data_IF_506353940109
#
_entry.id   IF_506353940109
#
_cell.length_a   1.000
_cell.length_b   1.000
_cell.length_c   1.000
_cell.angle_alpha   90.00
_cell.angle_beta   90.00
_cell.angle_gamma   90.00
#
_symmetry.space_group_name_H-M   'P 1'
#
loop_
_entity.id
_entity.type
_entity.pdbx_description
1 polymer ?
#
# COMPACT_ATOMS: atom_id res chain seq x y z
N UNK A 1 10.44 -8.61 10.20
CA UNK A 1 10.69 -9.44 9.14
C UNK A 1 11.56 -9.99 8.66
N UNK A 2 12.70 -8.63 8.71
CA UNK A 2 13.84 -9.19 7.39
C UNK A 2 14.78 -9.56 7.78
N UNK A 3 15.07 -9.60 9.19
CA UNK A 3 15.62 -10.25 10.16
C UNK A 3 16.90 -11.60 9.91
N UNK A 4 15.94 -12.63 8.96
CA UNK A 4 16.26 -13.83 9.12
C UNK A 4 15.61 -14.39 7.31
N UNK A 5 15.14 -12.94 6.99
CA UNK A 5 15.08 -13.66 4.78
C UNK A 5 13.65 -14.30 5.00
N UNK A 6 13.18 -14.68 5.93
CA UNK A 6 12.04 -15.54 5.48
C UNK A 6 10.44 -14.91 6.38
N UNK A 7 9.25 -15.14 5.67
CA UNK A 7 7.97 -14.28 6.63
C UNK A 7 7.24 -15.88 6.92
N UNK A 8 7.02 -16.20 8.25
CA UNK A 8 6.49 -17.21 8.53
C UNK A 8 5.38 -17.73 8.27
N UNK A 9 5.61 -19.29 7.97
CA UNK A 9 4.21 -19.64 7.47
C UNK A 9 2.76 -19.20 7.98
N UNK A 10 2.43 -19.23 8.83
CA UNK A 10 0.90 -18.98 9.33
C UNK A 10 0.50 -17.53 8.96
N UNK A 11 1.64 -16.62 8.36
CA UNK A 11 1.07 -15.10 8.26
C UNK A 11 0.25 -15.43 7.34
N UNK A 12 -0.71 -14.77 6.74
CA UNK A 12 -1.67 -14.87 5.68
C UNK A 12 -1.82 -13.54 5.33
N UNK A 13 -1.85 -12.17 6.10
CA UNK A 13 -1.81 -11.01 5.24
C UNK A 13 -0.56 -10.10 5.90
N UNK A 14 -0.36 -9.59 4.92
CA UNK A 14 0.58 -8.44 4.99
C UNK A 14 0.41 -7.20 4.18
N UNK A 15 0.30 -5.99 5.77
CA UNK A 15 -0.23 -4.82 5.57
C UNK A 15 0.74 -4.25 5.44
N UNK A 16 1.20 -3.19 4.41
CA UNK A 16 1.94 -1.88 4.58
C UNK A 16 0.99 -0.56 4.32
N UNK A 17 0.46 -0.06 5.64
CA UNK A 17 -0.16 1.02 5.51
C UNK A 17 0.82 2.52 5.73
N UNK A 18 1.15 3.10 4.89
CA UNK A 18 2.09 4.15 4.46
C UNK A 18 3.30 3.81 5.87
N UNK A 19 3.68 2.40 5.64
CA UNK A 19 5.06 2.39 6.80
C UNK A 19 6.40 1.14 5.56
N UNK A 20 6.10 0.98 4.89
CA UNK A 20 7.61 0.79 3.87
C UNK A 20 8.60 1.58 3.65
N UNK A 21 8.55 2.85 4.24
CA UNK A 21 10.02 3.51 4.20
C UNK A 21 10.94 2.50 4.10
N UNK A 22 11.20 1.40 4.47
CA UNK A 22 12.74 0.74 4.40
C UNK A 22 12.79 -0.39 3.30
N UNK A 23 11.76 -0.43 2.59
CA UNK A 23 11.55 -1.78 1.71
C UNK A 23 13.28 -0.93 1.03
N UNK A 24 13.51 -1.85 0.84
CA UNK A 24 14.92 -2.10 -0.29
C UNK A 24 14.57 -4.01 -1.30
N UNK A 25 14.80 -3.93 -2.79
CA UNK A 25 14.81 -4.46 -3.44
C UNK A 25 15.50 -5.74 -2.84
N UNK A 26 16.56 -5.78 -2.81
CA UNK A 26 17.77 -6.74 -2.29
C UNK A 26 17.39 -7.62 -1.07
N UNK A 27 16.49 -7.06 -0.03
CA UNK A 27 16.48 -7.53 1.51
C UNK A 27 15.22 -8.03 1.45
N UNK A 28 14.25 -6.95 0.52
CA UNK A 28 12.79 -7.81 0.56
C UNK A 28 11.74 -8.44 -0.27
N UNK A 29 12.51 -8.61 -1.87
CA UNK A 29 11.79 -8.68 -3.04
C UNK A 29 11.83 -10.47 -2.38
N UNK A 30 12.79 -10.93 -2.42
CA UNK A 30 12.72 -12.57 -2.34
C UNK A 30 11.98 -12.93 -1.18
N UNK A 31 11.80 -12.18 -0.03
CA UNK A 31 11.27 -13.03 1.37
C UNK A 31 10.02 -12.49 0.75
N UNK A 32 9.15 -11.38 0.38
CA UNK A 32 7.94 -11.53 0.00
C UNK A 32 7.48 -12.56 -1.31
N UNK A 33 8.67 -12.56 -2.57
CA UNK A 33 7.78 -13.53 -3.52
C UNK A 33 7.75 -14.85 -2.58
N UNK A 34 8.80 -15.62 -2.49
CA UNK A 34 8.65 -16.60 -1.80
C UNK A 34 7.30 -16.72 -0.67
N UNK A 35 7.04 -15.89 0.32
CA UNK A 35 6.02 -15.71 1.10
C UNK A 35 4.54 -15.88 -0.21
N UNK A 36 4.76 -15.15 -0.87
CA UNK A 36 3.22 -14.92 -1.78
C UNK A 36 3.08 -16.48 -2.63
N UNK A 37 4.32 -16.81 -2.84
CA UNK A 37 4.18 -18.26 -3.53
C UNK A 37 3.70 -19.59 -2.73
N UNK A 38 4.24 -19.22 -1.70
CA UNK A 38 3.08 -20.28 -0.42
C UNK A 38 1.86 -20.99 -1.00
N UNK A 39 1.67 -22.47 -0.66
CA UNK A 39 0.50 -22.95 -1.17
C UNK A 39 -0.45 -21.89 0.23
N UNK A 40 -2.05 -21.69 -0.44
CA UNK A 40 -2.55 -21.41 0.45
C UNK A 40 -3.23 -19.55 -0.09
N UNK A 41 -4.15 -18.96 0.55
CA UNK A 41 -4.34 -17.30 0.30
C UNK A 41 -3.45 -17.02 1.00
N UNK A 42 -2.63 -15.93 0.17
CA UNK A 42 -2.01 -14.74 0.72
C UNK A 42 -2.31 -13.75 0.38
N UNK A 43 -2.33 -12.17 0.99
CA UNK A 43 -2.83 -10.92 0.69
C UNK A 43 -1.62 -9.91 1.03
N UNK A 44 -1.38 -9.37 0.11
CA UNK A 44 -0.34 -7.81 0.13
C UNK A 44 -1.16 -7.11 0.11
N UNK A 45 -1.27 -6.10 1.22
CA UNK A 45 -1.63 -4.60 0.44
C UNK A 45 -0.59 -4.05 1.15
N UNK A 46 -0.50 -2.43 0.26
CA UNK A 46 0.40 -1.53 0.08
C UNK A 46 -0.65 -0.22 -0.09
N UNK A 47 -0.86 0.37 1.08
CA UNK A 47 -1.42 1.62 0.59
C UNK A 47 -0.21 2.84 1.33
N UNK A 48 -0.17 3.69 0.15
CA UNK A 48 1.05 5.02 0.36
C UNK A 48 0.52 6.04 -0.58
N UNK A 49 1.06 7.45 -0.22
CA UNK A 49 1.07 8.74 -0.97
C UNK A 49 2.45 8.86 -1.31
N UNK A 50 2.14 10.15 -2.17
CA UNK A 50 3.69 10.67 -2.85
C UNK A 50 3.47 11.94 -1.83
N UNK A 51 4.56 11.44 -0.78
CA UNK A 51 5.43 12.16 0.22
C UNK A 51 6.31 13.16 0.06
N UNK A 52 6.91 12.93 -1.37
CA UNK A 52 8.20 13.52 -2.17
C UNK A 52 7.78 15.29 -1.73
N UNK A 53 6.03 14.99 -2.17
CA UNK A 53 5.46 16.91 -2.66
C UNK A 53 5.85 17.29 -1.09
N UNK A 54 5.73 16.88 -0.08
CA UNK A 54 5.52 17.38 0.98
C UNK A 54 6.51 18.43 1.48
N UNK A 55 6.26 19.77 2.31
CA UNK A 55 7.00 20.42 2.30
C UNK A 55 6.46 21.21 4.15
N UNK A 56 7.64 20.97 4.43
CA UNK A 56 7.22 21.56 5.88
C UNK A 56 8.91 22.62 6.43
N UNK A 57 8.51 23.38 7.18
CA UNK A 57 9.46 24.35 7.24
C UNK A 57 10.40 24.82 6.06
N UNK A 58 9.93 24.92 4.70
CA UNK A 58 10.55 25.17 3.84
C UNK A 58 11.54 24.32 2.74
N UNK A 59 11.23 22.74 3.63
CA UNK A 59 11.83 21.44 3.63
C UNK A 59 11.15 20.44 3.06
N UNK A 60 11.58 20.23 2.15
CA UNK A 60 11.02 18.43 1.77
C UNK A 60 11.09 17.24 3.18
N UNK A 61 10.29 16.98 3.01
CA UNK A 61 10.31 15.68 4.55
C UNK A 61 11.07 14.78 3.98
N UNK A 62 10.95 14.20 2.72
CA UNK A 62 11.32 12.84 2.48
C UNK A 62 11.93 13.09 0.82
N UNK A 63 13.15 13.12 0.75
CA UNK A 63 13.72 13.07 -0.64
C UNK A 63 13.23 12.57 -2.31
N UNK A 64 13.17 13.29 -3.28
CA UNK A 64 12.33 12.55 -4.36
C UNK A 64 12.87 10.97 -4.51
N UNK A 65 13.35 10.06 -4.10
CA UNK A 65 13.62 8.61 -3.94
C UNK A 65 13.47 7.80 -2.70
N UNK A 66 12.80 8.78 -1.74
CA UNK A 66 12.81 8.59 -0.22
C UNK A 66 11.16 8.01 -0.34
N UNK A 67 10.68 8.16 0.98
CA UNK A 67 9.42 7.84 1.49
C UNK A 67 8.46 6.67 0.70
N UNK A 68 7.06 7.03 1.57
CA UNK A 68 6.14 5.46 1.45
C UNK A 68 5.67 5.18 -0.16
N UNK A 69 5.47 6.40 -0.63
CA UNK A 69 5.06 5.95 -2.21
C UNK A 69 6.19 5.88 -3.05
N UNK A 70 7.26 6.48 -3.27
CA UNK A 70 8.51 5.64 -3.86
C UNK A 70 9.06 4.25 -3.93
N UNK A 71 8.83 3.61 -2.33
CA UNK A 71 9.09 2.84 -1.84
C UNK A 71 8.42 1.82 -2.15
N UNK A 72 6.60 2.23 -2.38
CA UNK A 72 5.31 1.31 -3.00
C UNK A 72 5.78 0.96 -4.71
N UNK A 73 6.32 1.68 -5.14
CA UNK A 73 6.78 1.82 -6.69
C UNK A 73 7.85 0.91 -6.81
N UNK A 74 9.04 1.43 -6.50
CA UNK A 74 9.83 0.21 -6.10
C UNK A 74 9.57 -1.14 -5.52
N UNK A 75 9.14 -1.27 -5.21
CA UNK A 75 8.15 -2.11 -4.79
C UNK A 75 7.27 -3.41 -5.71
N UNK A 76 6.44 -2.55 -6.43
CA UNK A 76 5.95 -2.89 -7.79
C UNK A 76 6.83 -3.63 -8.80
N UNK A 77 7.70 -2.64 -8.99
CA UNK A 77 8.76 -2.83 -9.99
C UNK A 77 9.24 -4.26 -9.68
N UNK A 78 9.78 -4.41 -8.42
CA UNK A 78 10.55 -5.31 -7.69
C UNK A 78 9.25 -6.82 -7.86
N UNK A 79 8.18 -6.71 -7.77
CA UNK A 79 7.40 -7.75 -7.99
C UNK A 79 7.37 -8.09 -9.83
N UNK A 80 7.13 -7.44 -10.17
CA UNK A 80 7.10 -7.27 -11.49
C UNK A 80 8.29 -8.15 -12.39
N UNK A 81 9.45 -7.77 -11.91
CA UNK A 81 10.78 -8.65 -12.26
C UNK A 81 10.72 -10.05 -11.89
N UNK A 82 9.79 -10.39 -10.96
CA UNK A 82 9.67 -11.34 -10.07
C UNK A 82 8.45 -12.12 -10.75
N UNK A 83 8.19 -11.64 -11.92
CA UNK A 83 6.89 -12.39 -12.88
C UNK A 83 5.48 -12.06 -12.51
N UNK A 84 5.06 -11.29 -11.25
CA UNK A 84 3.77 -10.58 -10.88
C UNK A 84 3.38 -9.91 -12.20
N UNK A 85 2.28 -9.61 -12.14
CA UNK A 85 1.35 -8.59 -13.69
C UNK A 85 0.41 -7.90 -12.78
N UNK A 86 0.58 -6.59 -12.99
CA UNK A 86 -0.16 -5.93 -12.33
C UNK A 86 -0.71 -4.98 -13.87
N UNK A 87 -2.42 -5.41 -13.31
CA UNK A 87 -3.37 -3.81 -13.76
C UNK A 87 -2.93 -3.17 -12.88
N UNK A 88 -3.59 -1.92 -13.99
CA UNK A 88 -3.56 -0.52 -12.86
C UNK A 88 -4.84 0.50 -13.30
N UNK A 89 -5.59 0.71 -12.39
CA UNK A 89 -6.43 1.42 -12.29
C UNK A 89 -6.31 3.00 -11.72
N UNK A 90 -7.04 4.11 -12.26
CA UNK A 90 -7.08 5.03 -11.62
C UNK A 90 -8.24 5.82 -10.99
N UNK A 91 -8.30 6.28 -9.55
CA UNK A 91 -9.78 6.43 -9.59
C UNK A 91 -9.42 8.09 -8.73
N UNK A 92 -10.41 8.77 -8.31
CA UNK A 92 -10.18 9.90 -8.04
C UNK A 92 -9.52 10.00 -6.37
N UNK A 93 -8.67 9.05 -5.90
CA UNK A 93 -8.41 9.08 -4.25
C UNK A 93 -7.12 8.32 -4.88
N UNK A 94 -7.12 7.32 -5.64
CA UNK A 94 -5.76 5.95 -5.69
C UNK A 94 -5.22 6.04 -7.11
N UNK A 95 -4.18 5.85 -7.27
CA UNK A 95 -3.73 4.60 -8.52
C UNK A 95 -3.68 3.46 -7.79
N UNK A 96 -3.90 2.52 -8.60
CA UNK A 96 -4.32 0.75 -7.70
C UNK A 96 -3.74 0.50 -8.77
N UNK A 97 -3.25 -0.62 -8.27
CA UNK A 97 -1.95 -1.53 -8.96
C UNK A 97 -2.42 -3.17 -8.15
N UNK A 98 -3.14 -3.95 -9.27
CA UNK A 98 -3.84 -5.20 -8.81
C UNK A 98 -3.43 -6.26 -9.17
N UNK A 99 -2.46 -7.45 -8.48
CA UNK A 99 -2.01 -8.51 -9.48
C UNK A 99 -3.10 -9.61 -8.90
N UNK A 100 -3.89 -10.12 -9.53
CA UNK A 100 -4.55 -10.88 -9.71
C UNK A 100 -4.24 -12.72 -10.52
N UNK A 101 -2.94 -12.73 -11.01
CA UNK A 101 -2.11 -13.51 -11.93
C UNK A 101 -2.08 -14.94 -10.65
N UNK A 102 -2.38 -16.23 -10.49
CA UNK A 102 -1.86 -17.18 -10.07
C UNK A 102 -0.47 -17.20 -10.71
N UNK A 103 0.59 -16.98 -10.10
CA UNK A 103 1.88 -17.90 -10.38
C UNK A 103 1.84 -19.14 -10.52
N UNK A 104 2.24 -19.94 -11.04
CA UNK A 104 2.35 -21.83 -10.89
C UNK A 104 2.60 -21.84 -9.69
N UNK A 105 1.95 -22.10 -9.01
CA UNK A 105 1.77 -22.64 -7.30
C UNK A 105 1.13 -22.14 -6.26
N UNK A 106 0.74 -20.46 -6.55
CA UNK A 106 0.23 -20.06 -5.79
C UNK A 106 -1.16 -18.98 -6.33
N UNK A 107 -2.05 -20.28 -5.85
CA UNK A 107 -3.70 -20.53 -6.07
C UNK A 107 -3.91 -19.32 -4.75
N UNK A 108 -4.76 -18.15 -5.08
CA UNK A 108 -5.72 -17.59 -4.04
C UNK A 108 -4.67 -16.26 -3.56
N UNK A 109 -3.18 -16.03 -3.89
CA UNK A 109 -2.37 -14.85 -3.60
C UNK A 109 -3.18 -13.64 -4.25
N UNK A 110 -3.36 -12.40 -3.57
CA UNK A 110 -3.73 -11.06 -3.90
C UNK A 110 -2.36 -10.29 -3.48
N UNK A 111 -2.19 -9.44 -4.77
CA UNK A 111 -1.61 -8.49 -4.53
C UNK A 111 -2.42 -7.04 -4.71
N UNK A 112 -2.36 -5.97 -3.86
CA UNK A 112 -3.24 -4.63 -3.89
C UNK A 112 -1.99 -3.50 -3.39
N UNK A 113 -1.50 -2.59 -4.58
CA UNK A 113 -0.84 -1.62 -4.12
C UNK A 113 -1.68 0.15 -4.33
N UNK A 114 -1.99 0.48 -3.82
CA UNK A 114 -2.75 1.76 -3.54
C UNK A 114 -1.82 2.95 -3.42
N UNK A 115 -1.46 3.81 -4.10
CA UNK A 115 -0.91 5.08 -4.06
C UNK A 115 -1.36 6.69 -4.23
N UNK A 116 -1.85 7.55 -2.80
CA UNK A 116 -2.44 8.47 -3.17
C UNK A 116 -1.35 9.79 -4.03
N UNK A 117 -2.11 10.11 -5.14
CA UNK A 117 -1.36 11.45 -5.90
C UNK A 117 -1.37 12.76 -4.80
N UNK A 118 -0.18 13.38 -4.65
CA UNK A 118 -0.41 14.11 -3.17
C UNK A 118 0.11 15.77 -4.00
N UNK A 119 -0.39 16.30 -5.37
CA UNK A 119 -0.05 17.46 -6.02
C UNK A 119 0.21 18.58 -4.80
N UNK A 120 -0.77 18.55 -3.69
CA UNK A 120 -0.98 19.74 -2.89
C UNK A 120 0.10 19.96 -1.87
N UNK A 121 0.72 18.42 -1.33
CA UNK A 121 1.94 18.20 -0.81
C UNK A 121 1.31 17.99 0.87
N UNK A 122 -0.23 17.57 0.86
CA UNK A 122 -0.37 17.68 1.78
C UNK A 122 -0.10 16.29 3.29
N UNK A 123 0.05 16.37 4.29
CA UNK A 123 0.86 15.02 5.43
C UNK A 123 -0.74 14.35 5.08
N UNK A 124 0.06 12.80 4.68
CA UNK A 124 -1.62 12.20 4.78
C UNK A 124 -1.16 10.70 5.81
N UNK A 125 -0.03 10.89 6.61
CA UNK A 125 0.42 9.47 7.09
C UNK A 125 -0.50 9.09 8.30
N UNK A 126 -0.88 9.81 9.16
CA UNK A 126 -2.08 9.66 10.09
C UNK A 126 -3.56 8.71 9.61
N UNK A 127 -3.45 9.90 8.54
CA UNK A 127 -5.00 9.36 7.66
C UNK A 127 -4.99 7.86 7.30
N UNK A 128 -4.09 7.68 6.58
CA UNK A 128 -3.73 6.33 5.83
C UNK A 128 -3.94 4.95 6.72
N UNK A 129 -3.06 5.71 7.82
CA UNK A 129 -3.26 4.60 9.22
C UNK A 129 -3.57 4.31 10.00
N UNK A 130 -4.88 5.41 9.95
CA UNK A 130 -5.91 5.54 10.45
C UNK A 130 -7.14 4.83 10.21
N UNK A 131 -8.95 4.27 10.64
CA UNK A 131 -9.62 3.57 10.25
C UNK A 131 -9.61 3.07 8.97
N UNK A 132 -9.76 4.20 8.23
CA UNK A 132 -9.62 3.83 6.55
C UNK A 132 -9.02 2.72 5.81
N UNK A 133 -7.26 3.45 6.35
CA UNK A 133 -6.20 2.69 5.43
C UNK A 133 -6.24 1.02 6.16
N UNK A 134 -6.96 1.32 7.73
CA UNK A 134 -6.82 -0.22 7.88
C UNK A 134 -7.95 -1.43 7.10
N UNK A 135 -8.85 -0.44 7.52
CA UNK A 135 -10.41 -1.24 6.97
C UNK A 135 -10.17 -1.74 5.66
N UNK A 136 -9.64 -0.73 4.95
CA UNK A 136 -9.68 -1.21 3.64
C UNK A 136 -8.72 -2.49 2.87
N UNK A 137 -7.53 -2.33 4.16
CA UNK A 137 -6.40 -3.21 3.70
C UNK A 137 -7.08 -4.87 3.87
N UNK A 138 -7.95 -4.88 5.15
CA UNK A 138 -8.20 -6.14 5.92
C UNK A 138 -9.55 -6.47 4.98
N UNK A 139 -10.91 -6.04 4.86
CA UNK A 139 -12.26 -6.24 4.16
C UNK A 139 -11.98 -6.41 2.78
N UNK A 140 -11.78 -7.44 2.41
CA UNK A 140 -12.01 -8.44 1.26
C UNK A 140 -13.25 -7.28 -0.02
N UNK A 141 -12.84 -6.38 -1.21
CA UNK A 141 -14.11 -5.41 -1.79
C UNK A 141 -14.47 -6.14 -2.36
N UNK A 142 -15.05 -7.40 -2.26
CA UNK A 142 -16.39 -8.18 -3.13
C UNK A 142 -17.18 -8.54 -2.58
N UNK A 143 -17.57 -7.50 -1.45
CA UNK A 143 -18.70 -7.80 -1.15
C UNK A 143 -19.10 -6.38 0.00
N UNK A 144 -18.62 -5.41 0.06
CA UNK A 144 -18.72 -4.31 0.82
C UNK A 144 -18.84 -3.06 -0.20
N UNK A 145 -20.27 -2.12 -0.16
CA UNK A 145 -20.55 -1.37 -0.90
C UNK A 145 -19.16 0.01 0.08
N UNK A 146 -18.08 0.13 -0.45
CA UNK A 146 -17.62 0.96 -0.05
C UNK A 146 -17.41 2.34 -0.61
N UNK A 147 -18.58 3.01 -1.43
CA UNK A 147 -18.62 3.93 -1.87
C UNK A 147 -18.62 4.98 -0.68
N UNK A 148 -18.60 5.44 0.78
CA UNK A 148 -18.53 5.76 1.73
C UNK A 148 -17.13 6.37 1.84
N UNK A 149 -16.45 5.26 1.55
CA UNK A 149 -14.90 5.60 1.99
C UNK A 149 -13.95 6.08 1.19
N UNK A 150 -14.05 6.41 -0.01
CA UNK A 150 -13.08 7.32 -1.14
C UNK A 150 -12.93 8.48 -0.73
N UNK A 151 -14.52 8.95 -0.82
CA UNK A 151 -14.24 10.82 -0.69
C UNK A 151 -14.26 11.17 0.58
N UNK A 152 -14.33 10.39 1.44
CA UNK A 152 -14.82 11.61 3.22
C UNK A 152 -13.66 10.89 3.68
N UNK A 153 -13.07 9.94 3.69
CA UNK A 153 -12.01 9.32 4.44
C UNK A 153 -10.58 10.45 4.18
N UNK A 154 -10.40 11.19 2.75
CA UNK A 154 -9.56 11.39 2.42
C UNK A 154 -9.84 12.95 2.36
N UNK A 155 -10.68 13.53 1.86
CA UNK A 155 -11.26 14.69 2.23
C UNK A 155 -11.38 15.66 3.21
N UNK A 156 -11.72 14.93 4.53
CA UNK A 156 -11.41 15.66 5.92
C UNK A 156 -10.34 15.98 6.37
N UNK A 157 -8.93 15.31 5.59
CA UNK A 157 -7.76 15.13 6.66
C UNK A 157 -6.53 16.21 5.97
N UNK A 158 -7.75 16.71 4.91
CA UNK A 158 -6.46 18.07 4.15
C UNK A 158 -6.36 19.42 4.91
N UNK A 159 -7.55 19.47 6.01
CA UNK A 159 -7.47 20.41 6.47
C UNK A 159 -7.26 20.48 8.40
N UNK A 160 -5.79 20.17 8.51
CA UNK A 160 -5.89 20.13 10.37
C UNK A 160 -6.91 19.88 11.21
N UNK A 161 -8.05 19.65 10.64
CA UNK A 161 -9.20 19.51 11.92
C UNK A 161 -9.67 18.31 11.35
N UNK A 162 -9.45 17.56 12.52
CA UNK A 162 -9.88 16.31 12.96
C UNK A 162 -11.71 16.38 13.48
N UNK A 163 -12.25 16.43 12.04
CA UNK A 163 -13.46 15.65 11.83
C UNK A 163 -13.89 14.55 12.19
N UNK A 164 -14.22 13.77 13.20
CA UNK A 164 -14.64 12.75 13.58
C UNK A 164 -16.08 12.48 12.84
N UNK A 165 -16.29 12.08 12.05
CA UNK A 165 -17.45 12.10 11.08
C UNK A 165 -18.11 11.06 12.31
N UNK A 166 -19.41 11.25 12.69
CA UNK A 166 -20.18 10.08 13.61
C UNK A 166 -20.92 8.68 12.08
N UNK A 167 -20.51 8.02 12.52
CA UNK A 167 -21.36 6.62 11.96
C UNK A 167 -23.02 6.64 12.01
#
# INVERSE_FOLDING_TARGET
>A
VARYGLIPKPVRIILFIDSNYVFEDSLHTKPLVNWLRQPGERRLTVISYIDSTVVLNGKHIVSSTGGTGYRSMLMKESLEREGFHFSSHIDTTFKRYRSYAPLKGARGSSIEILIKENPNGNIYHTVLVEKNGFIESIIPRSRAPFVFWGDRAYSGFINDKFEIFPF
#
